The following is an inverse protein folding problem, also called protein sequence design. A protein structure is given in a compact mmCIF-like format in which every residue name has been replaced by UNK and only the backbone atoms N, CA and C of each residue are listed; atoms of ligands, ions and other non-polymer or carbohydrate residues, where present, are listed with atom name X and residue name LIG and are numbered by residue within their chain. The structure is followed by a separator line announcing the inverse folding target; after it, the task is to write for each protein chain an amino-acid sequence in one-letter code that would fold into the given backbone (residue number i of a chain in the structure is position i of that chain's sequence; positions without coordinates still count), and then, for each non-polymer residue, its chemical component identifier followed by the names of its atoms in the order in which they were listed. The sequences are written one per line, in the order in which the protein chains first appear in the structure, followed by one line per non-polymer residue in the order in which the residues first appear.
data_IF_042825678955
#
_entry.id   IF_042825678955
#
_cell.length_a   1.000
_cell.length_b   1.000
_cell.length_c   1.000
_cell.angle_alpha   90.00
_cell.angle_beta   90.00
_cell.angle_gamma   90.00
#
_symmetry.space_group_name_H-M   'P 1'
#
loop_
_entity.id
_entity.type
_entity.pdbx_description
1 polymer ?
#
# COMPACT_ATOMS: atom_id res chain seq x y z
N UNK A 1 -2.90 -0.32 2.49
CA UNK A 1 -3.85 -2.18 2.78
C UNK A 1 -4.15 -3.15 1.88
N UNK A 2 -5.08 -2.26 0.63
CA UNK A 2 -5.77 -3.28 -0.27
C UNK A 2 -5.28 -4.05 -0.82
N UNK A 3 -4.22 -3.71 -1.40
CA UNK A 3 -3.15 -4.67 -2.66
C UNK A 3 -2.27 -5.51 -1.59
N UNK A 4 -2.10 -5.60 0.02
CA UNK A 4 -1.11 -6.27 1.05
C UNK A 4 -2.26 -7.39 0.53
N UNK A 5 -3.61 -7.42 1.03
CA UNK A 5 -4.71 -7.94 0.99
C UNK A 5 -4.78 -9.27 0.01
N UNK A 6 -4.80 -8.47 -1.48
CA UNK A 6 -5.12 -9.18 -2.70
C UNK A 6 -4.14 -9.72 -2.86
N UNK A 7 -2.54 -9.30 -2.90
CA UNK A 7 -1.43 -10.55 -2.84
C UNK A 7 -1.75 -11.74 -2.24
N UNK A 8 -2.19 -11.32 -1.15
CA UNK A 8 -2.43 -12.81 -0.02
C UNK A 8 -3.35 -13.71 -0.21
N UNK A 9 -4.48 -13.15 -0.44
CA UNK A 9 -5.57 -13.43 -1.44
C UNK A 9 -4.97 -14.34 -2.80
N UNK A 10 -4.60 -13.62 -3.61
CA UNK A 10 -4.17 -14.35 -4.53
C UNK A 10 -3.18 -15.65 -4.68
N UNK A 11 -1.92 -14.69 -4.07
CA UNK A 11 -0.40 -15.83 -4.18
C UNK A 11 -0.25 -16.93 -2.95
N UNK A 12 -1.12 -16.56 -2.00
CA UNK A 12 -1.04 -17.22 -1.11
C UNK A 12 -2.27 -18.07 -0.57
N UNK A 13 -3.20 -17.76 -1.27
CA UNK A 13 -4.64 -18.19 -1.09
C UNK A 13 -5.54 -18.15 0.36
N UNK A 14 -4.27 -16.84 1.20
CA UNK A 14 -5.45 -16.34 2.82
C UNK A 14 -6.58 -15.96 2.27
N UNK A 15 -7.95 -16.44 3.18
CA UNK A 15 -9.07 -15.89 3.56
C UNK A 15 -9.37 -14.37 4.68
N UNK A 16 -9.46 -13.47 4.24
CA UNK A 16 -9.70 -12.08 5.08
C UNK A 16 -10.96 -12.61 5.73
N UNK A 17 -11.09 -12.28 7.11
CA UNK A 17 -12.53 -12.54 7.74
C UNK A 17 -13.24 -11.19 7.51
N UNK A 18 -14.64 -11.34 7.26
CA UNK A 18 -15.20 -10.32 6.62
C UNK A 18 -15.76 -8.96 7.73
N UNK A 19 -15.30 -9.15 9.07
CA UNK A 19 -15.20 -8.22 10.18
C UNK A 19 -14.03 -8.13 10.24
N UNK A 20 -14.05 -6.69 10.28
CA UNK A 20 -12.98 -5.83 10.87
C UNK A 20 -12.89 -5.76 12.47
N UNK A 21 -12.53 -6.55 13.41
CA UNK A 21 -12.53 -6.33 14.70
C UNK A 21 -11.60 -5.07 15.18
N UNK A 22 -12.62 -3.69 15.20
CA UNK A 22 -12.10 -2.58 15.43
C UNK A 22 -11.08 -3.24 16.91
N UNK A 23 -9.95 -2.72 17.09
CA UNK A 23 -9.44 -3.43 18.31
C UNK A 23 -10.25 -2.67 19.42
N UNK A 24 -9.99 -3.40 20.44
CA UNK A 24 -10.65 -3.28 22.08
C UNK A 24 -9.71 -2.48 22.47
N UNK A 25 -8.70 -1.84 21.96
CA UNK A 25 -7.89 -0.92 22.03
C UNK A 25 -8.75 0.63 22.00
N UNK A 26 -9.43 0.58 22.73
CA UNK A 26 -10.52 1.96 22.40
C UNK A 26 -10.15 2.88 22.68
N UNK A 27 -9.25 3.87 22.13
CA UNK A 27 -8.60 5.12 22.74
C UNK A 27 -7.28 5.59 21.49
N UNK A 28 -7.09 5.12 20.25
CA UNK A 28 -6.26 5.24 19.40
C UNK A 28 -6.53 5.16 18.05
N UNK A 29 -7.42 6.88 17.62
CA UNK A 29 -7.57 6.47 16.28
C UNK A 29 -6.35 6.55 15.45
N UNK A 30 -5.38 6.30 15.66
CA UNK A 30 -4.07 6.26 14.57
C UNK A 30 -3.87 5.33 13.45
N UNK A 31 -4.44 3.79 13.99
CA UNK A 31 -4.49 2.54 12.78
C UNK A 31 -5.74 1.88 12.90
N UNK A 32 -5.75 1.77 11.75
CA UNK A 32 -7.09 0.04 11.29
C UNK A 32 -6.15 -1.03 11.40
N UNK A 33 -6.84 -2.27 12.20
CA UNK A 33 -6.20 -3.55 12.20
C UNK A 33 -6.81 -4.11 11.70
N UNK A 34 -6.08 -5.46 11.03
CA UNK A 34 -7.02 -6.41 10.58
C UNK A 34 -6.12 -7.49 10.51
N UNK A 35 -6.97 -8.87 11.22
CA UNK A 35 -6.30 -9.69 11.85
C UNK A 35 -6.67 -10.81 10.59
N UNK A 36 -5.73 -11.72 10.75
CA UNK A 36 -5.77 -13.25 9.77
C UNK A 36 -5.56 -14.21 10.51
N UNK A 37 -5.62 -15.71 10.33
CA UNK A 37 -5.02 -16.22 11.36
C UNK A 37 -3.52 -16.56 11.20
N UNK A 38 -2.40 -16.06 10.73
CA UNK A 38 -1.51 -16.34 11.20
C UNK A 38 -0.29 -14.73 11.06
N UNK A 39 -1.48 -13.97 10.79
CA UNK A 39 -0.90 -12.48 10.86
C UNK A 39 -1.77 -11.22 11.06
N UNK A 40 -0.93 -10.38 11.10
CA UNK A 40 -2.05 -8.92 11.11
C UNK A 40 -1.05 -7.63 10.19
N UNK A 41 -2.01 -6.80 9.53
CA UNK A 41 -2.12 -6.00 8.50
C UNK A 41 -2.39 -4.71 9.32
N UNK A 42 -1.55 -3.65 10.04
CA UNK A 42 -1.63 -2.46 10.52
C UNK A 42 -2.05 -1.84 9.93
N UNK A 43 -2.69 -0.35 9.37
CA UNK A 43 -2.31 0.35 8.46
C UNK A 43 -2.00 1.36 8.98
N UNK A 44 -1.05 2.04 9.06
CA UNK A 44 -0.64 3.46 10.15
C UNK A 44 -0.90 5.02 9.48
N UNK A 45 -1.98 5.28 10.13
CA UNK A 45 -2.71 6.44 8.92
C UNK A 45 -1.68 7.86 8.89
N UNK A 46 -0.13 7.70 7.94
CA UNK A 46 0.77 8.47 7.76
C UNK A 46 2.24 8.10 8.73
N UNK A 47 3.40 8.01 7.95
CA UNK A 47 4.41 7.46 8.34
C UNK A 47 4.66 7.94 9.70
N UNK A 48 4.32 9.27 10.24
CA UNK A 48 4.66 9.74 11.66
C UNK A 48 3.81 8.88 12.47
N UNK A 49 3.29 7.65 12.43
CA UNK A 49 2.95 6.83 13.49
C UNK A 49 3.56 5.81 13.46
N UNK A 50 4.74 5.07 12.72
CA UNK A 50 5.29 4.27 12.57
C UNK A 50 6.08 3.77 13.87
N UNK A 51 6.58 5.07 14.84
CA UNK A 51 7.51 4.35 15.77
C UNK A 51 6.62 4.13 16.75
N UNK A 52 5.03 5.14 17.21
CA UNK A 52 4.05 4.75 17.70
C UNK A 52 3.36 3.14 17.66
N UNK A 53 3.60 2.65 16.13
CA UNK A 53 2.61 1.55 15.98
C UNK A 53 3.74 0.27 16.41
N UNK A 54 5.15 0.68 15.96
CA UNK A 54 6.37 -0.62 16.62
C UNK A 54 6.19 -0.58 18.00
N UNK A 55 6.20 0.70 18.65
CA UNK A 55 6.73 0.85 20.27
C UNK A 55 5.34 0.06 21.18
N UNK A 56 3.67 0.70 20.31
CA UNK A 56 2.99 0.60 21.80
C UNK A 56 2.06 -0.48 21.08
N UNK A 57 1.83 -0.58 19.72
CA UNK A 57 0.94 -2.32 19.44
C UNK A 57 1.65 -2.93 18.82
N UNK A 58 3.18 -3.12 18.05
CA UNK A 58 3.66 -4.11 17.90
C UNK A 58 4.52 -5.12 19.09
N UNK A 59 5.31 -3.90 19.82
CA UNK A 59 6.30 -4.74 20.60
C UNK A 59 5.18 -5.24 21.99
N UNK A 60 3.90 -5.50 22.36
CA UNK A 60 3.64 -6.35 23.56
C UNK A 60 3.31 -7.59 22.75
N UNK A 61 3.22 -7.58 21.57
CA UNK A 61 3.40 -8.84 20.93
C UNK A 61 5.09 -9.47 20.49
N UNK A 62 5.77 -8.93 20.52
CA UNK A 62 6.92 -8.97 20.23
C UNK A 62 7.64 -10.70 20.46
N UNK A 63 7.14 -11.19 21.41
CA UNK A 63 7.58 -12.72 21.77
C UNK A 63 6.92 -13.31 20.75
N UNK A 64 5.68 -13.32 20.74
CA UNK A 64 4.81 -14.03 19.58
C UNK A 64 5.09 -13.77 17.87
N UNK A 65 5.75 -12.92 17.80
CA UNK A 65 5.69 -12.45 16.40
C UNK A 65 7.41 -12.70 16.03
N UNK A 66 7.22 -13.47 14.99
CA UNK A 66 8.46 -13.70 13.75
C UNK A 66 8.94 -12.97 13.18
N UNK A 67 8.00 -12.14 12.52
CA UNK A 67 8.20 -10.97 11.17
C UNK A 67 7.49 -10.33 11.80
N UNK A 68 8.10 -9.13 10.91
CA UNK A 68 7.37 -7.43 10.91
C UNK A 68 7.50 -6.79 9.78
N UNK A 69 6.82 -6.85 8.74
CA UNK A 69 6.91 -6.36 6.92
C UNK A 69 6.45 -4.64 7.57
N UNK A 70 7.18 -3.57 6.51
CA UNK A 70 6.82 -2.31 6.85
C UNK A 70 6.80 -1.60 5.59
N UNK A 71 5.60 -1.31 4.64
CA UNK A 71 5.51 -1.21 3.96
C UNK A 71 5.02 0.44 3.40
N UNK A 72 6.02 1.45 2.48
CA UNK A 72 6.37 2.82 2.84
C UNK A 72 5.98 3.62 1.47
N UNK A 73 5.37 4.79 1.37
CA UNK A 73 6.03 5.08 0.30
C UNK A 73 7.32 5.83 0.00
N UNK A 74 8.27 6.21 -0.89
CA UNK A 74 9.48 6.53 -1.02
C UNK A 74 9.29 8.12 -1.25
N UNK A 75 8.21 8.61 -1.11
CA UNK A 75 7.62 9.86 -1.66
C UNK A 75 9.05 10.99 -2.46
N UNK A 76 9.32 11.79 -2.22
CA UNK A 76 10.20 12.71 -2.83
C UNK A 76 11.48 12.49 -3.06
N UNK A 77 11.85 11.71 -1.89
CA UNK A 77 13.58 11.24 -1.53
C UNK A 77 13.54 9.71 -0.87
N UNK A 78 14.01 8.80 -1.33
CA UNK A 78 13.73 7.71 -1.09
C UNK A 78 15.18 7.22 0.24
N UNK A 79 16.08 8.37 0.21
CA UNK A 79 17.07 8.14 0.93
C UNK A 79 16.32 8.47 2.50
N UNK A 80 16.24 9.86 2.28
CA UNK A 80 15.05 10.38 3.46
C UNK A 80 14.12 9.40 3.90
N UNK A 81 13.18 9.08 3.09
CA UNK A 81 11.88 7.52 3.69
C UNK A 81 13.11 7.07 4.45
N UNK A 82 13.53 6.09 4.04
CA UNK A 82 14.78 4.88 4.77
C UNK A 82 15.35 5.32 5.69
N UNK A 83 15.76 6.71 5.86
CA UNK A 83 16.67 6.79 7.31
C UNK A 83 15.69 7.11 8.08
N UNK A 84 14.43 7.59 7.83
CA UNK A 84 13.45 7.90 8.59
C UNK A 84 12.88 6.57 9.30
N UNK A 85 12.46 5.62 8.36
CA UNK A 85 12.12 3.86 8.71
C UNK A 85 13.48 3.53 9.96
N UNK A 86 14.73 3.66 9.34
CA UNK A 86 15.26 2.77 9.85
C UNK A 86 15.53 3.43 11.61
N UNK A 87 15.50 4.72 11.54
CA UNK A 87 15.44 5.81 13.02
C UNK A 87 14.44 5.33 13.96
N UNK A 88 12.72 5.11 13.26
CA UNK A 88 11.64 4.25 14.05
C UNK A 88 12.16 3.00 14.48
N UNK A 89 12.69 2.23 13.59
CA UNK A 89 13.06 0.92 13.81
C UNK A 89 14.09 1.06 15.32
N UNK A 90 15.29 1.77 14.99
CA UNK A 90 15.92 1.85 16.12
C UNK A 90 15.68 2.02 17.12
N UNK A 91 14.91 3.46 16.96
CA UNK A 91 14.22 4.21 18.72
C UNK A 91 13.27 3.02 19.35
N UNK A 92 12.56 2.18 18.59
CA UNK A 92 11.44 1.26 18.51
C UNK A 92 12.28 0.19 19.59
N UNK A 93 13.53 -0.15 19.83
CA UNK A 93 14.27 -1.38 20.19
C UNK A 93 13.81 -3.29 20.00
N UNK A 94 12.99 -3.20 18.71
CA UNK A 94 12.60 -4.08 18.43
C UNK A 94 13.98 -4.50 17.54
N UNK A 95 14.32 -6.05 17.83
CA UNK A 95 15.41 -7.04 16.61
C UNK A 95 15.45 -6.48 14.98
N UNK A 96 16.29 -5.96 15.13
CA UNK A 96 15.98 -5.71 13.43
C UNK A 96 16.05 -7.11 12.49
N UNK A 97 16.18 -7.82 13.45
CA UNK A 97 16.82 -9.17 12.42
C UNK A 97 15.16 -9.78 12.28
N UNK A 98 14.08 -9.50 13.04
CA UNK A 98 12.29 -9.32 12.87
C UNK A 98 11.82 -8.49 11.39
N UNK A 99 12.64 -7.56 11.38
CA UNK A 99 11.76 -6.81 10.50
C UNK A 99 12.72 -6.09 9.20
N UNK A 100 11.47 -6.06 7.92
CA UNK A 100 11.80 -5.90 6.41
C UNK A 100 11.34 -5.13 6.57
N UNK A 101 11.81 -3.85 5.54
CA UNK A 101 10.93 -2.96 4.76
C UNK A 101 10.96 -2.84 3.42
N UNK A 102 10.39 -2.11 2.83
CA UNK A 102 10.07 -2.20 1.65
C UNK A 102 9.45 -0.51 1.41
N UNK A 103 10.23 0.01 0.38
CA UNK A 103 9.70 1.69 0.30
C UNK A 103 9.01 1.11 -1.78
N UNK A 104 7.82 1.89 -1.63
CA UNK A 104 6.92 1.66 -2.72
C UNK A 104 7.96 2.81 -3.96
N UNK A 105 7.90 2.92 -4.84
CA UNK A 105 6.89 1.33 -5.95
C UNK A 105 7.75 0.42 -6.23
N UNK A 106 9.35 0.42 -5.69
CA UNK A 106 10.00 -1.04 -5.99
C UNK A 106 10.96 -0.96 -5.44
N UNK A 107 11.23 -0.57 -4.20
CA UNK A 107 12.43 -0.38 -3.08
C UNK A 107 13.64 0.21 -3.59
N UNK A 108 13.52 1.01 -4.63
CA UNK A 108 14.65 1.84 -5.52
C UNK A 108 14.66 3.32 -5.72
N UNK A 109 13.19 3.32 -6.36
CA UNK A 109 12.73 4.62 -7.22
C UNK A 109 11.76 5.09 -6.38
N UNK A 110 11.74 6.78 -6.17
CA UNK A 110 10.80 7.26 -5.16
C UNK A 110 9.41 6.83 -5.71
N UNK A 111 8.70 7.54 -5.32
CA UNK A 111 7.13 7.31 -5.08
C UNK A 111 6.42 6.67 -4.70
N UNK A 112 4.97 6.45 -4.93
CA UNK A 112 3.93 6.05 -4.12
C UNK A 112 3.24 4.79 -4.22
N UNK A 113 2.36 4.08 -3.81
CA UNK A 113 1.76 3.25 -4.41
C UNK A 113 1.01 3.18 -5.99
N UNK A 114 0.37 4.80 -6.32
CA UNK A 114 -0.24 5.13 -7.46
C UNK A 114 0.75 4.90 -8.28
N UNK A 115 1.93 5.54 -8.20
CA UNK A 115 3.35 5.52 -8.80
C UNK A 115 3.36 3.78 -9.82
N UNK A 116 3.01 2.83 -8.89
CA UNK A 116 3.16 1.17 -9.12
C UNK A 116 2.20 0.65 -9.61
N UNK A 117 1.17 1.22 -9.74
CA UNK A 117 0.26 0.97 -10.11
C UNK A 117 -0.12 1.69 -11.70
N UNK A 118 -0.07 2.79 -11.87
CA UNK A 118 0.15 3.66 -13.62
C UNK A 118 1.35 3.10 -14.31
N UNK A 119 2.30 2.63 -13.28
CA UNK A 119 3.25 1.90 -14.61
C UNK A 119 3.01 0.44 -15.08
N UNK A 120 2.05 -0.07 -14.19
CA UNK A 120 1.92 -0.82 -14.46
C UNK A 120 0.64 -1.31 -15.63
N UNK A 121 -0.12 -0.10 -16.29
CA UNK A 121 -1.15 0.12 -17.17
C UNK A 121 -0.81 0.07 -18.81
N UNK A 122 -0.77 -0.55 -19.88
CA UNK A 122 -0.44 -0.94 -20.97
C UNK A 122 0.17 1.14 -21.45
N UNK A 123 0.75 0.57 -22.08
CA UNK A 123 0.94 2.38 -22.60
C UNK A 123 0.26 2.40 -24.09
N UNK A 124 -0.36 3.46 -24.39
CA UNK A 124 -1.65 3.54 -25.86
C UNK A 124 -3.24 2.68 -24.74
N UNK A 125 -3.53 2.72 -23.21
CA UNK A 125 -4.67 2.90 -22.95
C UNK A 125 -5.61 4.10 -23.33
N UNK A 126 -6.52 3.95 -24.02
CA UNK A 126 -7.23 4.67 -24.92
C UNK A 126 -7.86 5.81 -23.31
N UNK A 127 -8.56 5.42 -22.12
CA UNK A 127 -8.74 6.27 -21.14
C UNK A 127 -7.05 6.97 -20.65
N UNK A 128 -6.48 6.13 -20.31
CA UNK A 128 -5.17 6.60 -19.95
C UNK A 128 -4.32 7.84 -20.79
N UNK A 129 -5.16 7.60 -22.14
CA UNK A 129 -4.06 8.78 -23.35
C UNK A 129 -4.80 10.42 -22.67
N UNK A 130 -6.37 10.04 -22.49
CA UNK A 130 -7.61 11.12 -21.92
C UNK A 130 -7.54 11.94 -20.68
N UNK A 131 -6.79 10.92 -19.87
CA UNK A 131 -5.92 11.38 -18.64
C UNK A 131 -4.46 12.43 -18.32
N UNK A 132 -4.12 11.88 -19.25
CA UNK A 132 -2.59 12.41 -19.95
C UNK A 132 -2.83 13.87 -20.24
N UNK A 133 -3.90 14.06 -21.03
CA UNK A 133 -3.86 15.38 -21.68
C UNK A 133 -4.36 16.13 -20.69
N UNK A 134 -5.48 16.09 -19.80
CA UNK A 134 -6.35 16.28 -18.80
C UNK A 134 -5.01 16.68 -17.29
N UNK A 135 -3.81 15.73 -17.29
CA UNK A 135 -3.18 15.99 -16.19
C UNK A 135 -1.99 17.03 -16.59
N UNK A 136 -1.58 16.96 -18.26
CA UNK A 136 -0.85 17.97 -18.91
C UNK A 136 -1.45 19.73 -18.46
N UNK A 137 -3.32 19.97 -18.22
CA UNK A 137 -3.66 21.01 -18.74
C UNK A 137 -3.76 21.40 -17.29
N UNK A 138 -3.91 20.17 -16.16
CA UNK A 138 -3.78 20.86 -14.69
C UNK A 138 -2.26 21.34 -14.60
N UNK A 139 -1.40 20.65 -14.42
CA UNK A 139 -0.16 20.91 -14.32
C UNK A 139 0.68 22.13 -14.87
N UNK A 140 -0.25 22.85 -15.98
CA UNK A 140 0.57 23.86 -16.61
C UNK A 140 -0.34 24.94 -15.47
N UNK A 141 -1.05 24.47 -15.03
CA UNK A 141 -1.44 25.97 -13.72
C UNK A 141 -0.67 26.19 -12.30
N UNK A 142 0.39 24.97 -12.45
CA UNK A 142 1.67 25.16 -11.41
C UNK A 142 1.22 25.17 -9.62
N UNK A 143 -0.22 24.91 -9.37
CA UNK A 143 -0.79 24.93 -7.97
C UNK A 143 -1.53 23.90 -7.69
N UNK A 144 -1.11 22.42 -8.25
CA UNK A 144 -1.93 21.07 -8.13
C UNK A 144 -0.05 20.42 -7.80
N UNK A 145 -0.45 19.62 -6.84
CA UNK A 145 0.95 18.71 -6.60
C UNK A 145 1.04 17.23 -7.14
N UNK A 146 1.81 16.91 -7.91
CA UNK A 146 1.94 15.48 -8.68
C UNK A 146 1.66 14.86 -7.98
N UNK A 147 1.00 13.99 -6.86
CA UNK A 147 0.62 13.35 -5.81
C UNK A 147 -0.88 13.14 -6.11
N UNK A 148 -1.53 14.51 -6.01
CA UNK A 148 -2.99 14.54 -6.24
C UNK A 148 -3.01 14.11 -7.49
N UNK A 149 -2.11 14.91 -8.64
CA UNK A 149 -2.75 14.21 -9.95
C UNK A 149 -2.20 13.02 -9.83
N UNK A 150 -1.38 12.17 -9.85
CA UNK A 150 -1.48 10.54 -9.82
C UNK A 150 -2.57 10.02 -9.34
N UNK A 151 -3.23 10.29 -8.12
CA UNK A 151 -4.06 10.28 -7.13
C UNK A 151 -5.52 10.08 -8.18
N UNK A 152 -5.57 11.27 -8.76
CA UNK A 152 -6.88 11.39 -9.84
C UNK A 152 -6.65 10.62 -11.13
N UNK A 153 -5.61 10.37 -11.45
CA UNK A 153 -5.95 9.57 -12.58
C UNK A 153 -5.53 8.18 -12.38
N UNK A 154 -5.27 7.63 -10.75
CA UNK A 154 -5.51 6.50 -10.47
C UNK A 154 -6.92 6.17 -10.23
N UNK A 155 -8.01 7.20 -9.66
CA UNK A 155 -9.06 7.23 -9.31
C UNK A 155 -10.09 7.12 -10.30
N UNK A 156 -9.51 7.96 -11.35
CA UNK A 156 -10.58 8.01 -12.31
C UNK A 156 -10.13 7.00 -13.35
N UNK A 157 -9.06 6.30 -13.74
CA UNK A 157 -8.37 5.20 -14.05
C UNK A 157 -9.79 3.96 -13.62
N UNK A 158 -9.86 3.51 -12.34
CA UNK A 158 -10.61 3.03 -11.47
C UNK A 158 -12.10 3.17 -11.74
N UNK A 159 -12.39 3.92 -11.52
CA UNK A 159 -13.99 4.76 -12.78
C UNK A 159 -14.69 4.28 -13.66
N UNK A 160 -13.14 4.08 -14.88
CA UNK A 160 -13.77 3.80 -16.24
C UNK A 160 -13.43 3.34 -16.41
N UNK A 161 -12.55 2.26 -15.64
CA UNK A 161 -12.63 0.62 -16.20
C UNK A 161 -13.78 -0.36 -16.37
N UNK A 162 -13.38 -1.58 -16.86
CA UNK A 162 -14.87 -2.30 -17.28
C UNK A 162 -15.61 -2.40 -16.21
N UNK A 163 -15.36 -2.18 -14.95
CA UNK A 163 -16.13 -2.24 -13.54
C UNK A 163 -16.89 -1.63 -12.56
N UNK A 164 -16.64 -0.10 -13.81
CA UNK A 164 -16.66 1.28 -12.99
C UNK A 164 -17.98 1.79 -11.99
N UNK A 165 -18.92 1.16 -12.19
CA UNK A 165 -20.12 1.71 -11.80
C UNK A 165 -19.78 0.49 -9.91
N UNK A 166 -18.79 -0.43 -10.11
CA UNK A 166 -18.65 -0.92 -8.60
C UNK A 166 -17.23 -0.55 -7.98
N UNK A 167 -17.09 0.43 -8.95
CA UNK A 167 -15.07 0.84 -7.88
C UNK A 167 -15.28 2.02 -7.60
N UNK A 168 -15.78 2.67 -6.97
CA UNK A 168 -16.57 4.01 -6.89
C UNK A 168 -15.19 4.76 -5.33
N UNK A 169 -14.50 2.90 -4.66
CA UNK A 169 -13.31 4.03 -4.12
C UNK A 169 -12.07 3.18 -4.59
N UNK A 170 -10.40 3.88 -5.02
CA UNK A 170 -9.39 3.18 -5.76
C UNK A 170 -9.24 2.07 -4.57
N UNK A 171 -9.77 1.71 -3.05
CA UNK A 171 -9.12 1.31 -2.31
C UNK A 171 -10.04 -0.29 -2.59
N UNK A 172 -11.09 -0.69 -3.31
CA UNK A 172 -12.00 -1.43 -3.73
C UNK A 172 -11.38 -1.89 -5.41
N UNK A 173 -10.91 -1.08 -6.00
CA UNK A 173 -10.09 -2.07 -7.45
C UNK A 173 -9.60 -2.99 -7.00
N UNK A 174 -9.01 -3.92 -5.98
CA UNK A 174 -8.42 -4.37 -6.10
C UNK A 174 -9.42 -6.05 -6.02
N UNK A 175 -10.26 -5.73 -4.94
CA UNK A 175 -11.35 -6.42 -4.84
C UNK A 175 -12.34 -6.26 -3.70
N UNK A 176 -13.52 -6.00 -4.53
CA UNK A 176 -14.70 -5.61 -4.32
C UNK A 176 -15.99 -6.67 -4.46
N UNK A 177 -16.51 -6.91 -3.05
CA UNK A 177 -17.26 -8.14 -2.49
C UNK A 177 -16.67 -9.20 -1.98
N UNK A 178 -15.58 -9.29 -2.19
CA UNK A 178 -14.51 -10.38 -2.09
C UNK A 178 -14.45 -11.62 -3.34
N UNK A 179 -14.23 -10.50 -4.72
CA UNK A 179 -13.77 -10.98 -5.99
C UNK A 179 -13.25 -10.03 -6.49
N UNK A 180 -12.40 -10.96 -6.76
CA UNK A 180 -11.12 -9.87 -7.75
C UNK A 180 -11.74 -9.40 -9.05
N UNK A 181 -11.75 -8.26 -8.78
CA UNK A 181 -12.09 -6.66 -10.14
C UNK A 181 -10.88 -7.34 -11.41
N UNK A 182 -9.85 -7.84 -11.41
CA UNK A 182 -9.45 -8.46 -12.32
C UNK A 182 -8.64 -6.88 -12.66
N UNK A 183 -8.60 -5.97 -12.13
CA UNK A 183 -8.21 -4.36 -12.74
C UNK A 183 -6.43 -4.79 -12.80
N UNK A 184 -5.79 -5.21 -11.73
CA UNK A 184 -4.61 -4.92 -11.71
C UNK A 184 -3.71 -6.57 -12.24
N UNK A 185 -2.88 -6.34 -13.04
CA UNK A 185 -2.34 -7.44 -13.37
C UNK A 185 -0.87 -7.63 -12.44
N UNK A 186 -1.30 -8.77 -11.58
CA UNK A 186 -0.24 -9.02 -10.95
C UNK A 186 1.08 -9.45 -11.01
N UNK A 187 0.84 -10.19 -12.51
CA UNK A 187 1.88 -11.23 -13.33
C UNK A 187 2.77 -10.12 -13.85
N UNK A 188 2.11 -8.99 -14.11
CA UNK A 188 3.13 -7.80 -14.52
C UNK A 188 4.24 -7.55 -13.88
N UNK A 189 5.56 -7.89 -14.69
CA UNK A 189 6.71 -7.58 -13.80
C UNK A 189 6.63 -6.79 -12.44
N UNK A 190 6.59 -5.51 -13.06
CA UNK A 190 6.71 -4.52 -11.68
C UNK A 190 5.95 -4.51 -10.46
N UNK A 191 5.38 -5.88 -10.11
CA UNK A 191 4.41 -6.02 -9.38
C UNK A 191 5.62 -6.46 -8.57
N UNK A 192 6.29 -7.75 -9.10
CA UNK A 192 7.42 -8.59 -9.30
C UNK A 192 8.09 -8.62 -7.32
N UNK A 193 8.62 -6.87 -7.21
CA UNK A 193 9.89 -6.78 -5.93
C UNK A 193 8.57 -6.27 -4.66
N UNK A 194 7.48 -6.32 -5.01
CA UNK A 194 6.30 -6.02 -3.95
C UNK A 194 6.00 -7.36 -3.45
N UNK A 195 5.60 -8.49 -4.93
CA UNK A 195 5.12 -9.76 -4.22
C UNK A 195 6.07 -10.51 -3.37
N UNK A 196 7.46 -10.00 -3.82
CA UNK A 196 8.49 -11.08 -3.60
C UNK A 196 8.99 -10.61 -2.14
N UNK A 197 8.79 -9.39 -1.79
CA UNK A 197 8.82 -9.09 -0.26
C UNK A 197 8.25 -9.36 0.62
N UNK A 198 6.40 -9.60 0.48
CA UNK A 198 5.17 -9.92 0.89
C UNK A 198 5.46 -11.23 0.92
N UNK A 199 6.15 -12.02 0.34
CA UNK A 199 6.14 -13.57 0.02
C UNK A 199 7.32 -13.91 0.89
N UNK A 200 8.52 -13.42 1.38
CA UNK A 200 9.58 -13.58 2.46
C UNK A 200 9.29 -12.70 3.29
N UNK A 201 8.10 -12.28 3.83
CA UNK A 201 7.67 -11.80 4.80
C UNK A 201 6.75 -13.05 5.62
N UNK A 202 5.31 -13.41 5.03
CA UNK A 202 4.53 -14.30 5.09
C UNK A 202 4.84 -15.44 4.39
#
# INVERSE_FOLDING_TARGET
MSLVKYICQKRLRIKFPNSVKKSPIAKVNLVDIHQCEDFYIIDIKGQDNLLHALKTIIAPFLRGTERIGIIQDADNDFNASKVSIEKAITDSEIPREKIQCFLTPNNKDIGDLETLLLSTIAKGNKIMSCFDDYKTCLQEQQTIHTKALNKGQVYAYTMYSQQGENLYKPQDSFIHKDIDTKLWDLDNKKFKPLIDFILSTF
#
